data_IF_943090630184
#
_entry.id   IF_943090630184
#
_cell.length_a   1.000
_cell.length_b   1.000
_cell.length_c   1.000
_cell.angle_alpha   90.00
_cell.angle_beta   90.00
_cell.angle_gamma   90.00
#
_symmetry.space_group_name_H-M   'P 1'
#
loop_
_entity.id
_entity.type
_entity.pdbx_description
1 polymer ?
#
# COMPACT_ATOMS: atom_id res chain seq x y z
N UNK A 1 -51.84 -17.99 -51.65
CA UNK A 1 -51.48 -18.58 -50.62
C UNK A 1 -50.07 -18.10 -50.13
N UNK A 2 -50.36 -17.20 -48.92
CA UNK A 2 -49.46 -16.22 -48.51
C UNK A 2 -48.48 -16.10 -47.21
N UNK A 3 -47.15 -16.53 -47.72
CA UNK A 3 -46.54 -16.80 -46.39
C UNK A 3 -45.96 -15.18 -46.15
N UNK A 4 -46.85 -14.66 -44.57
CA UNK A 4 -45.54 -13.58 -44.56
C UNK A 4 -44.46 -13.81 -43.79
N UNK A 5 -42.81 -13.20 -44.11
CA UNK A 5 -41.77 -13.55 -43.05
C UNK A 5 -42.08 -11.92 -41.87
N UNK A 6 -42.03 -13.01 -40.88
CA UNK A 6 -41.95 -11.33 -39.74
C UNK A 6 -40.52 -11.56 -39.30
N UNK A 7 -39.95 -10.05 -39.34
CA UNK A 7 -38.38 -9.85 -39.26
C UNK A 7 -38.40 -9.35 -37.87
N UNK A 8 -37.31 -9.68 -37.27
CA UNK A 8 -37.06 -9.56 -35.82
C UNK A 8 -36.33 -8.85 -36.15
N UNK A 9 -36.11 -7.59 -35.39
CA UNK A 9 -35.65 -6.52 -35.51
C UNK A 9 -34.67 -6.34 -34.02
N UNK A 10 -33.77 -6.66 -33.96
CA UNK A 10 -32.95 -7.09 -32.76
C UNK A 10 -32.27 -5.41 -32.40
N UNK A 11 -32.91 -4.64 -31.63
CA UNK A 11 -31.98 -3.04 -31.15
C UNK A 11 -31.37 -3.63 -29.90
N UNK A 12 -30.04 -3.21 -30.80
CA UNK A 12 -28.42 -3.59 -29.21
C UNK A 12 -28.66 -1.47 -28.79
N UNK A 13 -28.76 -2.32 -27.78
CA UNK A 13 -29.04 -0.68 -26.85
C UNK A 13 -28.43 -1.47 -25.49
N UNK A 14 -27.46 -1.38 -25.29
CA UNK A 14 -27.02 -1.24 -23.67
C UNK A 14 -25.54 -1.72 -23.44
N UNK A 15 -24.85 -0.69 -23.64
CA UNK A 15 -23.23 -0.45 -23.19
C UNK A 15 -22.38 0.47 -22.64
N UNK A 16 -23.13 1.83 -23.02
CA UNK A 16 -22.81 2.98 -22.67
C UNK A 16 -22.96 3.88 -21.43
N UNK A 17 -24.42 3.67 -20.72
CA UNK A 17 -24.95 3.91 -19.87
C UNK A 17 -24.25 3.35 -18.35
N UNK A 18 -23.80 2.66 -18.28
CA UNK A 18 -23.05 2.06 -16.82
C UNK A 18 -22.04 2.90 -16.11
N UNK A 19 -20.97 3.56 -17.25
CA UNK A 19 -19.92 4.34 -17.02
C UNK A 19 -20.46 6.00 -16.62
N UNK A 20 -21.85 6.56 -16.64
CA UNK A 20 -22.09 7.95 -16.44
C UNK A 20 -22.58 7.60 -14.80
N UNK A 21 -23.04 6.26 -14.78
CA UNK A 21 -24.09 7.02 -13.64
C UNK A 21 -22.45 6.92 -12.42
N UNK A 22 -21.35 5.95 -12.73
CA UNK A 22 -20.49 5.87 -11.14
C UNK A 22 -19.97 7.06 -11.12
N UNK A 23 -19.30 7.96 -12.21
CA UNK A 23 -19.10 9.62 -12.02
C UNK A 23 -19.74 10.41 -11.09
N UNK A 24 -21.48 10.18 -11.33
CA UNK A 24 -22.02 11.31 -10.56
C UNK A 24 -22.59 10.57 -9.36
N UNK A 25 -22.09 9.81 -8.72
CA UNK A 25 -22.58 9.11 -7.29
C UNK A 25 -20.96 9.30 -6.47
N UNK A 26 -19.63 9.66 -7.22
CA UNK A 26 -18.99 10.26 -6.51
C UNK A 26 -18.76 12.21 -6.70
N UNK A 27 -19.63 12.41 -6.79
CA UNK A 27 -20.09 14.11 -7.20
C UNK A 27 -20.80 14.66 -6.15
N UNK A 28 -21.46 13.77 -5.54
CA UNK A 28 -22.02 14.08 -4.52
C UNK A 28 -22.34 14.04 -2.79
N UNK A 29 -21.39 13.12 -2.58
CA UNK A 29 -20.37 13.61 -1.62
C UNK A 29 -19.61 14.86 -0.72
N UNK A 30 -20.01 15.44 -1.52
CA UNK A 30 -19.64 17.10 -0.46
C UNK A 30 -20.93 16.89 1.14
N UNK A 31 -20.83 16.47 1.91
CA UNK A 31 -21.41 16.26 2.90
C UNK A 31 -21.01 17.65 3.44
N UNK A 32 -22.08 18.51 3.66
CA UNK A 32 -21.97 19.86 4.48
C UNK A 32 -21.35 19.34 5.92
N UNK A 33 -20.25 19.39 6.59
CA UNK A 33 -19.49 18.72 7.65
C UNK A 33 -19.74 20.11 8.29
N UNK A 34 -20.52 19.96 9.43
CA UNK A 34 -20.39 21.28 10.75
C UNK A 34 -18.56 21.64 10.70
N UNK A 35 -18.79 23.04 11.02
CA UNK A 35 -17.48 23.55 10.53
C UNK A 35 -16.23 23.47 11.43
N UNK A 36 -16.16 22.34 12.49
CA UNK A 36 -14.91 22.11 13.25
C UNK A 36 -14.05 20.45 12.22
N UNK A 37 -15.55 19.58 11.34
CA UNK A 37 -14.69 18.84 10.85
C UNK A 37 -14.28 18.14 9.82
N UNK A 38 -13.31 17.97 9.58
CA UNK A 38 -11.99 18.41 8.72
C UNK A 38 -12.13 16.57 7.84
N UNK A 39 -12.64 16.84 6.54
CA UNK A 39 -11.88 15.70 5.75
C UNK A 39 -11.00 15.64 5.40
N UNK A 40 -10.11 14.91 4.65
CA UNK A 40 -8.74 15.12 4.06
C UNK A 40 -8.40 14.35 3.17
N UNK A 41 -7.63 14.09 1.82
CA UNK A 41 -7.14 13.24 1.06
C UNK A 41 -5.78 13.34 0.68
N UNK A 42 -4.83 12.78 0.91
CA UNK A 42 -2.96 12.65 0.79
C UNK A 42 -2.66 11.98 -0.60
N UNK A 43 -1.72 12.59 -1.40
CA UNK A 43 -1.30 11.85 -2.42
C UNK A 43 0.23 11.67 -1.85
N UNK A 44 0.61 10.97 -2.15
CA UNK A 44 2.34 11.18 -1.67
C UNK A 44 2.95 9.98 -2.50
N UNK A 45 4.57 9.99 -2.27
CA UNK A 45 5.49 9.38 -2.79
C UNK A 45 6.84 9.45 -2.51
N UNK A 46 7.61 8.40 -2.67
CA UNK A 46 9.12 8.46 -1.69
C UNK A 46 9.76 7.30 -2.08
N UNK A 47 11.06 7.45 -1.18
CA UNK A 47 11.65 5.95 -0.81
C UNK A 47 10.96 4.74 -0.35
N UNK A 48 11.40 3.67 -0.57
CA UNK A 48 11.09 2.48 0.60
C UNK A 48 12.52 1.48 0.76
N UNK A 49 12.96 0.85 1.85
CA UNK A 49 13.69 0.47 2.18
C UNK A 49 13.86 -0.55 3.00
N UNK A 50 13.47 -1.72 2.87
CA UNK A 50 13.16 -3.05 2.89
C UNK A 50 14.87 -3.69 3.69
N UNK A 51 14.15 -4.01 4.78
CA UNK A 51 15.92 -4.80 5.65
C UNK A 51 16.12 -6.12 4.93
N UNK A 52 17.46 -6.43 5.57
CA UNK A 52 17.82 -7.57 5.07
C UNK A 52 16.99 -8.64 6.31
N UNK A 53 16.65 -9.81 5.47
CA UNK A 53 15.93 -10.80 5.98
C UNK A 53 16.41 -12.33 5.96
N UNK A 54 16.69 -13.37 6.69
CA UNK A 54 16.64 -14.61 6.44
C UNK A 54 15.07 -15.06 5.83
N UNK A 55 15.60 -15.91 4.29
CA UNK A 55 14.06 -16.56 3.74
C UNK A 55 14.28 -17.89 4.31
N UNK A 56 12.74 -18.42 4.98
CA UNK A 56 13.03 -20.00 5.21
C UNK A 56 12.02 -20.86 4.18
N UNK A 57 12.88 -21.62 3.15
CA UNK A 57 12.51 -22.29 2.95
C UNK A 57 12.06 -24.03 3.19
N UNK A 58 10.99 -24.45 3.45
CA UNK A 58 10.92 -26.00 4.09
C UNK A 58 11.75 -26.20 4.83
N UNK A 59 13.45 -26.86 4.72
CA UNK A 59 14.07 -27.44 5.55
C UNK A 59 15.11 -26.41 5.37
N UNK A 60 15.35 -25.47 4.36
CA UNK A 60 16.70 -24.50 3.81
C UNK A 60 16.20 -23.18 4.55
N UNK A 61 17.44 -22.38 5.26
CA UNK A 61 17.28 -20.58 5.33
C UNK A 61 18.58 -20.41 4.67
N UNK A 62 18.10 -19.17 4.07
CA UNK A 62 18.97 -18.35 3.22
C UNK A 62 18.96 -17.52 3.79
N UNK A 63 20.42 -17.32 3.86
CA UNK A 63 21.00 -16.36 5.15
C UNK A 63 21.42 -14.64 4.63
N UNK A 64 20.93 -13.49 5.15
CA UNK A 64 20.95 -12.06 5.04
C UNK A 64 20.61 -11.48 3.82
N UNK A 65 19.13 -12.14 3.08
CA UNK A 65 18.70 -11.79 1.52
C UNK A 65 18.29 -10.75 1.80
N UNK A 66 18.87 -9.70 0.58
CA UNK A 66 18.81 -8.16 0.38
C UNK A 66 18.11 -7.57 -0.58
N UNK A 67 17.30 -6.97 -0.41
CA UNK A 67 16.05 -6.22 -1.17
C UNK A 67 16.49 -4.96 -1.42
N UNK A 68 16.78 -4.51 -2.82
CA UNK A 68 17.12 -3.58 -3.53
C UNK A 68 16.13 -2.07 -2.93
N UNK A 69 16.33 -0.53 -2.81
CA UNK A 69 15.37 0.07 -2.54
C UNK A 69 14.86 0.69 -3.96
N UNK A 70 13.66 0.71 -3.42
CA UNK A 70 12.26 0.97 -4.24
C UNK A 70 11.56 2.29 -4.34
N UNK A 71 10.79 2.92 -5.07
CA UNK A 71 9.95 3.88 -5.12
C UNK A 71 8.62 3.32 -4.55
N UNK A 72 8.10 3.79 -3.33
CA UNK A 72 6.48 3.89 -2.96
C UNK A 72 5.60 4.98 -3.41
N UNK A 73 4.28 4.71 -3.93
CA UNK A 73 3.53 5.97 -3.99
C UNK A 73 2.47 4.82 -3.19
N UNK A 74 1.19 6.26 -2.81
CA UNK A 74 -0.07 5.85 -2.63
C UNK A 74 -0.90 7.37 -2.28
N UNK A 75 -1.91 6.83 -1.73
CA UNK A 75 -3.05 8.00 -1.33
C UNK A 75 -3.78 7.64 -0.26
N UNK A 76 -4.06 8.55 1.04
CA UNK A 76 -4.96 7.99 1.98
C UNK A 76 -6.11 9.50 1.74
N UNK A 77 -7.29 8.29 2.67
CA UNK A 77 -8.36 10.14 2.70
C UNK A 77 -8.98 9.62 3.94
N UNK A 78 -9.16 10.55 4.83
CA UNK A 78 -9.73 9.97 6.17
C UNK A 78 -10.33 11.62 6.50
N UNK A 79 -10.89 11.53 8.36
CA UNK A 79 -11.19 12.81 8.80
C UNK A 79 -10.80 13.06 9.74
N UNK A 80 -10.65 14.40 10.33
CA UNK A 80 -10.23 14.59 11.23
C UNK A 80 -11.10 15.41 12.69
N UNK A 81 -11.80 14.52 13.62
CA UNK A 81 -12.76 14.38 14.48
C UNK A 81 -12.87 16.33 15.23
N UNK A 82 -13.87 16.19 15.41
CA UNK A 82 -14.00 18.29 15.56
C UNK A 82 -13.69 18.11 17.04
N UNK A 83 -13.26 17.20 18.32
CA UNK A 83 -12.72 17.28 19.46
C UNK A 83 -11.86 17.19 19.12
N UNK A 84 -11.06 17.84 20.51
CA UNK A 84 -9.64 17.83 20.99
C UNK A 84 -9.80 17.20 22.24
N UNK A 85 -8.12 16.38 22.27
CA UNK A 85 -7.91 15.65 23.61
C UNK A 85 -6.63 16.29 24.02
N UNK A 86 -6.74 17.63 24.85
CA UNK A 86 -5.96 18.94 25.01
C UNK A 86 -5.46 19.35 23.97
N UNK A 87 -4.20 18.87 23.53
CA UNK A 87 -3.37 20.07 22.72
C UNK A 87 -3.26 18.91 21.05
N UNK A 88 -4.37 17.18 21.30
CA UNK A 88 -3.87 16.73 19.71
C UNK A 88 -5.43 16.32 19.48
N UNK A 89 -5.54 16.42 18.10
CA UNK A 89 -6.53 16.19 17.21
C UNK A 89 -6.82 14.82 17.15
N UNK A 90 -7.61 14.01 17.05
CA UNK A 90 -7.98 12.79 16.79
C UNK A 90 -8.51 12.66 15.07
N UNK A 91 -7.74 11.73 14.52
CA UNK A 91 -8.69 11.26 13.32
C UNK A 91 -8.15 9.72 12.62
N UNK A 92 -8.77 9.46 11.91
CA UNK A 92 -9.16 8.29 11.21
C UNK A 92 -8.77 8.26 9.52
N UNK A 93 -7.92 7.13 9.15
CA UNK A 93 -7.53 7.40 8.04
C UNK A 93 -7.60 5.94 6.58
N UNK A 94 -8.20 5.86 6.33
CA UNK A 94 -7.75 4.80 5.06
C UNK A 94 -6.57 5.18 3.63
N UNK A 95 -5.81 4.15 3.88
CA UNK A 95 -4.08 4.14 2.97
C UNK A 95 -4.57 3.21 2.14
N UNK A 96 -4.13 3.47 0.57
CA UNK A 96 -3.42 2.34 -0.58
C UNK A 96 -2.23 2.70 -0.84
N UNK A 97 -1.29 2.07 -0.89
CA UNK A 97 -0.07 2.23 -1.30
C UNK A 97 0.48 1.14 -2.01
N UNK A 98 1.64 1.19 -2.67
CA UNK A 98 2.38 0.08 -3.68
C UNK A 98 3.56 0.76 -3.63
N UNK A 99 4.66 -0.48 -3.65
CA UNK A 99 6.16 -0.39 -3.69
C UNK A 99 6.55 -1.91 -4.11
N UNK A 100 7.76 -1.87 -4.75
CA UNK A 100 8.44 -3.07 -5.06
C UNK A 100 9.58 -3.27 -4.57
N UNK A 101 9.81 -4.49 -3.52
CA UNK A 101 11.21 -4.40 -2.89
C UNK A 101 11.64 -5.44 -3.89
N UNK A 102 12.04 -5.58 -4.81
CA UNK A 102 12.73 -6.34 -5.81
C UNK A 102 13.95 -6.84 -5.02
N UNK A 103 14.33 -8.47 -5.58
CA UNK A 103 15.95 -9.31 -5.10
C UNK A 103 16.59 -9.61 -6.20
N UNK A 104 17.16 -8.33 -6.37
CA UNK A 104 18.22 -8.60 -7.20
C UNK A 104 19.28 -10.25 -7.36
N UNK A 105 19.87 -10.76 -8.17
CA UNK A 105 20.81 -12.34 -7.84
C UNK A 105 21.55 -11.92 -6.84
N UNK A 106 21.81 -12.70 -6.21
CA UNK A 106 23.31 -12.96 -5.45
C UNK A 106 22.88 -13.83 -5.08
N UNK A 107 24.83 -13.90 -4.44
CA UNK A 107 25.32 -15.16 -3.60
C UNK A 107 25.42 -15.32 -2.31
N UNK A 108 24.53 -16.48 -1.29
CA UNK A 108 24.04 -16.33 -0.08
C UNK A 108 24.19 -17.44 0.15
N UNK A 109 24.35 -17.61 1.46
CA UNK A 109 24.49 -18.99 2.45
C UNK A 109 23.23 -19.73 2.24
N UNK A 110 23.48 -20.93 2.28
CA UNK A 110 21.93 -22.02 2.24
C UNK A 110 22.34 -22.57 3.58
N UNK A 111 21.19 -22.64 4.74
CA UNK A 111 21.78 -23.32 5.83
C UNK A 111 20.58 -24.53 5.76
N UNK A 112 20.84 -25.74 6.45
CA UNK A 112 20.40 -26.66 6.49
C UNK A 112 20.67 -27.04 7.33
N UNK A 113 21.33 -28.88 7.58
CA UNK A 113 22.47 -29.10 8.45
C UNK A 113 23.75 -28.58 8.61
N UNK A 114 24.11 -28.42 7.19
CA UNK A 114 25.64 -27.78 6.65
C UNK A 114 24.99 -26.34 6.19
N UNK A 115 25.92 -25.44 6.04
CA UNK A 115 25.54 -24.50 5.41
C UNK A 115 26.42 -24.28 4.32
N UNK A 116 25.84 -24.24 3.13
CA UNK A 116 27.19 -23.85 1.76
C UNK A 116 26.51 -22.60 1.16
N UNK A 117 27.56 -22.21 0.06
CA UNK A 117 27.04 -21.06 -0.99
C UNK A 117 26.25 -21.23 -1.77
N UNK A 118 25.42 -20.40 -2.53
CA UNK A 118 24.91 -20.49 -3.61
C UNK A 118 24.14 -19.61 -4.16
N UNK A 119 24.07 -19.66 -5.15
CA UNK A 119 22.78 -18.07 -5.98
C UNK A 119 21.51 -18.27 -5.44
N UNK A 120 20.96 -17.34 -5.20
CA UNK A 120 19.59 -16.85 -4.69
C UNK A 120 19.31 -15.97 -6.32
N UNK A 121 18.49 -16.19 -7.17
CA UNK A 121 17.95 -15.85 -8.23
C UNK A 121 17.18 -14.78 -8.17
N UNK A 122 17.10 -13.64 -9.12
CA UNK A 122 16.16 -12.64 -9.24
C UNK A 122 14.72 -12.92 -8.88
N UNK A 123 14.07 -12.48 -7.88
CA UNK A 123 13.01 -12.57 -7.69
C UNK A 123 12.06 -10.73 -7.71
N UNK A 124 11.18 -10.60 -8.69
CA UNK A 124 10.37 -9.30 -9.03
C UNK A 124 9.17 -9.85 -7.83
N UNK A 125 8.86 -8.58 -6.95
CA UNK A 125 8.08 -8.48 -6.01
C UNK A 125 7.12 -7.23 -5.88
N UNK A 126 6.33 -7.20 -5.56
CA UNK A 126 4.81 -6.22 -5.98
C UNK A 126 3.93 -6.16 -4.84
N UNK A 127 4.02 -5.42 -3.92
CA UNK A 127 3.28 -5.43 -2.96
C UNK A 127 2.19 -4.28 -2.94
N UNK A 128 1.07 -4.06 -2.23
CA UNK A 128 -0.18 -3.54 -2.46
C UNK A 128 -0.62 -3.84 -1.16
N UNK A 129 -0.80 -2.57 -0.43
CA UNK A 129 -0.86 -2.17 1.05
C UNK A 129 -2.18 -1.39 1.19
N UNK A 130 -2.82 -2.07 1.91
CA UNK A 130 -4.62 -1.22 2.22
C UNK A 130 -4.66 -1.29 3.75
N UNK A 131 -4.22 0.15 4.62
CA UNK A 131 -3.97 0.43 5.72
C UNK A 131 -5.23 0.94 6.38
N UNK A 132 -5.16 0.72 7.65
CA UNK A 132 -6.05 1.28 8.65
C UNK A 132 -5.39 2.24 9.62
N UNK A 133 -5.53 3.56 9.89
CA UNK A 133 -4.93 4.49 10.33
C UNK A 133 -5.65 5.16 11.52
N UNK A 134 -5.48 5.06 12.80
CA UNK A 134 -5.52 6.20 13.93
C UNK A 134 -4.47 7.06 13.82
N UNK A 135 -5.01 8.46 13.92
CA UNK A 135 -3.98 9.56 13.29
C UNK A 135 -4.02 10.26 14.44
N UNK A 136 -2.84 11.08 15.22
CA UNK A 136 -2.81 11.65 15.93
C UNK A 136 -1.94 13.12 15.55
N UNK A 137 -2.61 14.11 15.46
CA UNK A 137 -2.09 15.42 15.24
C UNK A 137 -2.30 16.94 16.45
N UNK A 138 -0.42 17.15 16.34
CA UNK A 138 -0.71 17.95 17.12
C UNK A 138 -0.21 19.85 16.49
N UNK A 139 -1.35 20.45 16.83
CA UNK A 139 -1.37 21.83 15.82
C UNK A 139 -1.08 22.38 16.26
N UNK A 140 0.49 23.04 15.86
CA UNK A 140 1.43 23.97 16.67
C UNK A 140 1.24 25.47 15.45
N UNK A 141 1.51 26.53 15.77
CA UNK A 141 1.20 28.19 15.21
C UNK A 141 0.25 28.47 14.29
N UNK A 142 -0.94 28.06 15.70
CA UNK A 142 -1.81 28.52 15.39
C UNK A 142 -2.27 30.00 15.29
N UNK A 143 -2.63 30.26 14.25
CA UNK A 143 -3.33 32.14 14.10
C UNK A 143 -4.60 31.80 13.34
N UNK A 144 -4.90 33.43 13.27
CA UNK A 144 -6.76 33.46 13.35
C UNK A 144 -6.71 32.92 11.00
N UNK A 145 -5.58 32.99 10.36
CA UNK A 145 -5.89 32.35 9.24
C UNK A 145 -5.25 30.71 9.12
N UNK A 146 -4.78 29.95 10.55
CA UNK A 146 -4.67 28.52 10.71
C UNK A 146 -4.75 28.33 11.89
N UNK A 147 -6.21 28.35 12.05
CA UNK A 147 -6.91 28.25 13.41
C UNK A 147 -6.36 26.40 13.64
N UNK A 148 -5.92 25.92 12.83
CA UNK A 148 -5.63 23.96 13.23
C UNK A 148 -4.08 24.21 13.33
N UNK A 149 -3.65 25.23 13.46
CA UNK A 149 -2.18 25.42 13.06
C UNK A 149 -1.69 25.12 12.14
N UNK A 150 -0.88 25.79 11.68
CA UNK A 150 0.49 25.97 10.43
C UNK A 150 1.09 24.87 10.09
N UNK A 151 1.91 24.16 11.76
CA UNK A 151 2.98 23.61 11.56
C UNK A 151 1.74 22.26 12.30
N UNK A 152 2.29 21.29 11.79
CA UNK A 152 1.11 19.88 12.26
C UNK A 152 2.00 18.51 12.36
N UNK A 153 2.88 18.34 13.65
CA UNK A 153 3.43 16.94 13.49
C UNK A 153 2.45 16.30 13.83
N UNK A 154 2.57 14.93 13.51
CA UNK A 154 1.16 13.90 13.67
C UNK A 154 2.11 13.02 13.76
N UNK A 155 0.81 11.40 14.40
CA UNK A 155 1.53 10.08 14.25
C UNK A 155 0.46 9.54 13.62
N UNK A 156 0.72 8.20 13.35
CA UNK A 156 -0.17 6.97 12.52
C UNK A 156 0.16 6.08 12.92
N UNK A 157 -0.85 4.85 13.57
CA UNK A 157 -0.65 3.73 13.54
C UNK A 157 -1.83 3.04 13.17
N UNK A 158 -1.94 1.72 12.99
CA UNK A 158 -2.81 0.84 12.40
C UNK A 158 -2.21 -0.31 11.60
N UNK A 159 -3.47 -1.43 11.82
CA UNK A 159 -3.14 -2.41 10.90
C UNK A 159 -3.09 -2.16 9.54
N UNK A 160 -2.73 -3.24 9.07
CA UNK A 160 -2.60 -3.16 6.91
C UNK A 160 -2.68 -4.54 6.73
N UNK A 161 -3.22 -4.68 5.39
CA UNK A 161 -3.47 -5.92 4.66
C UNK A 161 -2.47 -5.43 3.33
N UNK A 162 -1.38 -6.64 3.28
CA UNK A 162 -0.29 -6.44 2.41
C UNK A 162 -0.96 -7.52 1.37
N UNK A 163 -0.95 -7.70 0.37
CA UNK A 163 -0.89 -8.09 -0.72
C UNK A 163 -0.18 -8.24 -1.75
N UNK A 164 1.14 -9.49 -1.33
CA UNK A 164 2.14 -9.54 -1.76
C UNK A 164 2.15 -10.25 -3.62
N UNK A 165 2.67 -10.01 -4.27
CA UNK A 165 2.77 -10.80 -5.91
C UNK A 165 3.96 -10.96 -5.75
N UNK A 166 4.65 -12.20 -6.06
CA UNK A 166 6.13 -12.62 -6.35
C UNK A 166 6.39 -13.23 -7.82
N UNK A 167 6.99 -13.02 -9.40
CA UNK A 167 7.10 -13.43 -9.87
C UNK A 167 8.69 -14.10 -9.93
N UNK A 168 8.83 -15.38 -10.51
CA UNK A 168 9.87 -16.00 -10.88
C UNK A 168 10.49 -15.92 -11.91
N UNK A 169 11.83 -14.68 -11.90
CA UNK A 169 12.14 -14.96 -13.69
C UNK A 169 13.12 -15.94 -14.07
N UNK A 170 12.94 -16.96 -13.46
CA UNK A 170 13.94 -18.04 -13.95
C UNK A 170 13.43 -18.81 -15.67
N UNK A 171 14.61 -18.05 -16.66
CA UNK A 171 15.02 -18.47 -17.86
C UNK A 171 15.06 -19.77 -18.13
N UNK A 172 14.64 -20.92 -17.43
CA UNK A 172 14.73 -22.10 -17.83
C UNK A 172 13.48 -23.11 -17.87
N UNK A 173 12.83 -22.47 -19.16
CA UNK A 173 11.89 -23.83 -18.95
C UNK A 173 10.58 -22.67 -18.50
N UNK A 174 8.72 -23.21 -19.30
CA UNK A 174 8.39 -22.55 -19.39
C UNK A 174 7.00 -22.80 -18.26
N UNK A 175 7.96 -22.54 -16.70
CA UNK A 175 6.80 -22.11 -16.07
C UNK A 175 7.17 -20.76 -15.29
N UNK A 176 6.64 -20.06 -15.92
CA UNK A 176 6.15 -18.98 -15.02
C UNK A 176 5.02 -19.35 -13.92
N UNK A 177 5.65 -19.75 -12.47
CA UNK A 177 5.28 -19.58 -11.15
C UNK A 177 4.94 -18.16 -10.81
N UNK A 178 3.92 -17.47 -10.97
CA UNK A 178 3.20 -16.40 -10.14
C UNK A 178 2.60 -16.91 -8.52
N UNK A 179 2.90 -16.30 -7.82
CA UNK A 179 2.18 -16.58 -5.96
C UNK A 179 2.01 -15.82 -5.99
N UNK A 180 0.42 -15.18 -5.31
CA UNK A 180 -0.12 -14.39 -4.38
C UNK A 180 -0.25 -14.69 -2.76
N UNK A 181 0.07 -14.11 -1.94
CA UNK A 181 -0.34 -14.18 -0.68
C UNK A 181 -0.76 -12.17 -0.25
N UNK A 182 -1.63 -12.85 1.00
CA UNK A 182 -2.39 -12.08 1.63
C UNK A 182 -2.39 -11.96 2.81
N UNK A 183 -0.99 -11.09 3.32
CA UNK A 183 -1.08 -11.22 5.24
C UNK A 183 -1.46 -9.68 6.03
N UNK A 184 -1.67 -9.79 6.66
CA UNK A 184 -1.99 -8.91 8.11
C UNK A 184 -0.83 -8.73 8.80
N UNK A 185 -0.48 -7.15 8.69
CA UNK A 185 0.72 -6.70 9.33
C UNK A 185 0.69 -5.51 10.21
N UNK A 186 1.03 -4.54 10.22
CA UNK A 186 1.39 -3.31 11.04
C UNK A 186 2.13 -2.31 10.92
N UNK A 187 1.15 -0.88 10.70
CA UNK A 187 2.14 0.22 9.89
C UNK A 187 2.25 1.56 11.09
N UNK A 188 3.37 2.13 11.41
CA UNK A 188 3.24 2.90 12.20
C UNK A 188 3.80 4.26 11.33
N UNK A 189 3.46 5.23 11.46
CA UNK A 189 4.45 6.63 10.70
C UNK A 189 4.20 7.71 11.66
N UNK A 190 5.22 8.71 11.78
CA UNK A 190 5.55 9.70 12.07
C UNK A 190 5.55 10.76 10.92
N UNK A 191 5.07 11.98 11.28
CA UNK A 191 5.04 12.57 10.14
C UNK A 191 4.98 14.27 10.57
N UNK A 192 5.50 15.54 9.49
CA UNK A 192 4.69 16.90 10.00
C UNK A 192 4.18 17.17 8.68
N UNK A 193 3.40 17.89 8.94
CA UNK A 193 2.72 18.86 7.71
C UNK A 193 2.25 20.35 7.71
N UNK A 194 3.02 21.31 6.88
CA UNK A 194 2.69 22.30 6.64
C UNK A 194 2.17 22.74 5.77
N UNK A 195 1.20 23.49 6.53
CA UNK A 195 -0.14 24.26 5.82
C UNK A 195 0.15 25.43 4.98
N UNK A 196 -0.10 25.42 3.49
CA UNK A 196 -0.12 26.98 2.73
C UNK A 196 -1.01 27.38 2.31
N UNK A 197 -2.26 26.68 2.76
CA UNK A 197 -3.61 27.58 2.43
C UNK A 197 -4.61 27.11 3.56
N UNK A 198 -5.78 27.03 3.75
CA UNK A 198 -6.93 26.69 4.30
C UNK A 198 -7.42 25.11 3.35
N UNK A 199 -7.14 24.84 2.40
CA UNK A 199 -7.53 23.56 1.71
C UNK A 199 -6.35 22.66 1.05
N UNK A 200 -4.97 23.55 1.06
CA UNK A 200 -3.60 22.55 0.98
C UNK A 200 -2.32 22.54 1.83
N UNK A 201 -1.88 21.37 2.38
CA UNK A 201 -0.90 21.41 2.87
C UNK A 201 0.61 20.39 2.12
N UNK A 202 1.73 20.36 2.87
CA UNK A 202 2.74 19.11 2.19
C UNK A 202 2.65 19.14 3.58
N UNK A 203 3.46 17.53 3.46
CA UNK A 203 3.60 17.02 4.16
C UNK A 203 5.16 15.95 4.60
N UNK A 204 6.01 15.84 5.05
CA UNK A 204 6.68 14.99 5.05
C UNK A 204 6.40 13.71 6.12
N UNK A 205 6.73 12.57 5.90
CA UNK A 205 6.45 11.28 6.65
C UNK A 205 7.55 10.19 6.57
N UNK A 206 8.17 9.16 7.42
CA UNK A 206 8.92 8.27 7.87
C UNK A 206 7.71 7.15 8.48
N UNK A 207 7.44 6.06 7.47
CA UNK A 207 6.95 4.83 7.87
C UNK A 207 7.77 3.63 8.04
N UNK A 208 6.75 3.10 8.81
CA UNK A 208 7.35 1.55 9.01
C UNK A 208 6.30 0.52 8.91
N UNK A 209 6.77 -0.52 8.41
CA UNK A 209 5.50 -1.24 8.10
C UNK A 209 6.59 -3.05 8.67
N UNK A 210 5.28 -3.67 9.13
CA UNK A 210 6.38 -5.07 9.27
C UNK A 210 4.49 -5.95 9.08
N UNK A 211 5.03 -7.18 7.98
CA UNK A 211 4.35 -8.56 7.23
C UNK A 211 5.20 -9.13 7.60
N UNK A 212 4.68 -10.83 7.20
CA UNK A 212 5.27 -12.07 7.48
C UNK A 212 4.33 -12.68 6.07
N UNK A 213 4.57 -12.65 4.69
CA UNK A 213 3.86 -13.50 3.48
C UNK A 213 4.43 -14.70 3.51
N UNK A 214 3.41 -15.47 3.17
CA UNK A 214 3.78 -16.83 2.28
C UNK A 214 3.90 -17.12 1.22
N UNK A 215 5.17 -17.68 0.60
CA UNK A 215 4.94 -18.05 -0.64
C UNK A 215 4.49 -19.33 -1.34
N UNK A 216 4.06 -20.12 -1.96
CA UNK A 216 3.78 -21.67 -2.20
C UNK A 216 4.38 -21.66 -3.82
N UNK A 217 5.83 -22.32 -3.97
CA UNK A 217 6.16 -22.43 -5.10
C UNK A 217 5.70 -24.06 -5.53
N UNK A 218 5.49 -24.48 -6.57
CA UNK A 218 4.85 -25.79 -6.88
C UNK A 218 6.21 -26.60 -8.15
N UNK A 219 7.16 -27.17 -7.77
CA UNK A 219 7.81 -27.78 -8.57
C UNK A 219 7.30 -29.21 -9.16
N UNK A 220 7.43 -29.48 -10.37
CA UNK A 220 6.39 -30.82 -10.87
C UNK A 220 7.76 -32.63 -10.49
N UNK A 221 8.80 -31.63 -9.87
CA UNK A 221 10.06 -32.99 -10.00
C UNK A 221 10.37 -32.91 -8.48
N UNK A 222 10.26 -31.39 -7.49
CA UNK A 222 10.79 -31.49 -6.31
C UNK A 222 9.49 -31.28 -5.18
N UNK A 223 8.07 -31.45 -5.65
CA UNK A 223 7.43 -31.17 -5.09
C UNK A 223 6.63 -29.66 -4.89
N UNK A 224 6.15 -29.06 -3.65
CA UNK A 224 5.73 -27.65 -3.16
C UNK A 224 6.98 -27.54 -2.41
N UNK A 225 7.50 -26.26 -2.56
CA UNK A 225 8.67 -25.31 -1.70
C UNK A 225 7.50 -24.20 -0.82
N UNK A 226 7.38 -24.12 -0.03
CA UNK A 226 6.98 -22.83 0.89
C UNK A 226 7.98 -21.94 1.45
N UNK A 227 7.73 -20.59 0.84
CA UNK A 227 8.91 -19.60 0.90
C UNK A 227 8.08 -18.74 2.36
N UNK A 228 8.93 -18.28 3.69
CA UNK A 228 8.33 -17.78 4.31
C UNK A 228 9.22 -16.57 5.01
N UNK A 229 9.28 -15.45 4.96
CA UNK A 229 10.18 -14.33 5.31
C UNK A 229 9.23 -13.02 5.88
N UNK A 230 10.12 -12.62 7.32
CA UNK A 230 9.68 -11.16 7.62
C UNK A 230 9.83 -10.43 7.09
N UNK A 231 9.01 -8.77 6.53
CA UNK A 231 9.24 -7.72 5.31
C UNK A 231 9.12 -6.67 6.34
N UNK A 232 10.43 -6.15 7.03
CA UNK A 232 10.38 -4.69 7.51
C UNK A 232 10.97 -3.85 6.46
N UNK A 233 9.87 -2.85 6.48
CA UNK A 233 10.16 -2.25 5.22
C UNK A 233 10.04 -0.57 6.03
N UNK A 234 11.22 0.38 5.58
CA UNK A 234 11.09 1.74 6.29
C UNK A 234 11.01 2.65 4.69
N UNK A 235 10.52 3.70 5.38
CA UNK A 235 9.64 4.28 4.06
C UNK A 235 10.20 6.17 4.52
N UNK A 236 10.34 7.27 3.63
CA UNK A 236 10.57 8.81 3.28
C UNK A 236 9.97 8.72 2.66
N UNK A 237 8.70 9.60 2.58
CA UNK A 237 7.41 9.64 2.06
C UNK A 237 7.36 11.34 2.21
N UNK A 238 7.06 11.42 0.59
CA UNK A 238 6.51 13.23 0.47
C UNK A 238 5.30 13.51 0.06
N UNK A 239 4.65 14.42 0.23
CA UNK A 239 3.02 14.21 -0.20
C UNK A 239 2.36 15.38 -0.10
N UNK A 240 1.10 15.77 -0.55
CA UNK A 240 0.08 16.77 -0.62
C UNK A 240 -1.23 16.66 -0.13
N UNK A 241 -1.44 17.27 0.88
CA UNK A 241 -2.93 17.27 1.51
C UNK A 241 -4.12 18.12 0.84
N UNK A 242 -5.10 17.42 0.87
CA UNK A 242 -6.24 18.60 0.33
C UNK A 242 -7.08 18.04 1.64
N UNK A 243 -7.57 19.45 2.03
CA UNK A 243 -8.68 19.33 3.48
C UNK A 243 -9.58 20.22 3.10
N UNK A 244 -10.80 19.78 2.91
CA UNK A 244 -12.45 20.05 2.94
C UNK A 244 -13.12 20.45 4.25
#
# INVERSE_FOLDING_TARGET
MFSRRIGVVTTGLGRTTSLLVLTSALASLVVTAPAAAEWFTDFYLGGAFTEKHDVDTNSVTTLDVRFDKSFAGGARGGYWFPFELGPVNFGVGLDISHFRPDISRQTRSFCSRFCTSGIFDDLDLSVWTLGFDAMFRFPLLKSPQFPKGQLQPYITVGPAIFVAHAEDRRNFEPSNQDDTDTSVGVKVGVGAAWQFTKLIAAFAEYRYTHFSPEFTFRDDVLGSATLSTDVNTHYLLMGVSFRF
#
